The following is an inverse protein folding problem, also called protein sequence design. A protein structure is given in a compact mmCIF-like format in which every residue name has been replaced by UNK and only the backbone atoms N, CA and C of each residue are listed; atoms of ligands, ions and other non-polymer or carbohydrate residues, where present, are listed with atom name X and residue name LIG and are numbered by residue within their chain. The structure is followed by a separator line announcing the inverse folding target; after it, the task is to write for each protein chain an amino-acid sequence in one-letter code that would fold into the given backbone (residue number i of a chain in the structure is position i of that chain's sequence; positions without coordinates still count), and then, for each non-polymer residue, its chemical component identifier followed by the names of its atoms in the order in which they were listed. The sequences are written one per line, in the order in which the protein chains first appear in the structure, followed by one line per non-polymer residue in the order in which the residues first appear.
data_IF_160045754708
#
_entry.id   IF_160045754708
#
_cell.length_a   1.000
_cell.length_b   1.000
_cell.length_c   1.000
_cell.angle_alpha   90.00
_cell.angle_beta   90.00
_cell.angle_gamma   90.00
#
_symmetry.space_group_name_H-M   'P 1'
#
loop_
_entity.id
_entity.type
_entity.pdbx_description
1 polymer ?
#
# COMPACT_ATOMS: atom_id res chain seq x y z
N UNK A 1 31.18 -16.36 -27.48
CA UNK A 1 30.21 -16.20 -26.99
C UNK A 1 29.57 -17.21 -25.94
N UNK A 2 29.15 -16.15 -24.77
CA UNK A 2 28.53 -15.57 -24.12
C UNK A 2 27.07 -15.68 -23.91
N UNK A 3 26.43 -17.00 -23.58
CA UNK A 3 24.93 -17.10 -23.19
C UNK A 3 24.52 -15.95 -21.78
N UNK A 4 23.23 -15.36 -22.41
CA UNK A 4 22.60 -14.15 -21.21
C UNK A 4 22.07 -15.46 -20.35
N UNK A 5 22.41 -15.34 -19.29
CA UNK A 5 22.09 -16.06 -17.79
C UNK A 5 19.98 -14.98 -17.82
N UNK A 6 19.15 -15.67 -18.11
CA UNK A 6 18.04 -14.59 -17.89
C UNK A 6 17.73 -15.73 -16.79
N UNK A 7 17.36 -14.45 -15.77
CA UNK A 7 16.81 -14.26 -14.16
C UNK A 7 15.35 -14.68 -14.11
N UNK A 8 14.84 -15.63 -14.14
CA UNK A 8 13.47 -16.17 -14.00
C UNK A 8 13.07 -15.22 -12.24
N UNK A 9 12.23 -13.96 -12.00
CA UNK A 9 11.66 -13.51 -10.87
C UNK A 9 11.03 -14.74 -10.58
N UNK A 10 11.16 -15.16 -9.25
CA UNK A 10 10.34 -15.84 -8.18
C UNK A 10 9.21 -15.84 -7.89
N UNK A 11 8.42 -16.21 -8.91
CA UNK A 11 6.54 -15.98 -8.75
C UNK A 11 6.77 -16.81 -7.01
N UNK A 12 6.26 -16.35 -5.95
CA UNK A 12 5.89 -16.54 -4.58
C UNK A 12 5.17 -17.50 -4.96
N UNK A 13 5.31 -18.69 -5.06
CA UNK A 13 3.54 -19.60 -4.41
C UNK A 13 3.67 -19.61 -3.02
N UNK A 14 2.76 -18.92 -2.05
CA UNK A 14 2.57 -19.69 -1.02
C UNK A 14 1.87 -21.07 -0.74
N UNK A 15 2.28 -22.20 -0.50
CA UNK A 15 1.63 -23.39 -0.41
C UNK A 15 1.55 -23.54 0.85
N UNK A 16 0.01 -24.04 0.93
CA UNK A 16 -0.65 -24.58 2.53
C UNK A 16 -1.19 -26.29 1.96
N UNK A 17 -0.51 -27.12 1.92
CA UNK A 17 -1.32 -28.38 1.76
C UNK A 17 -1.53 -28.88 2.55
N UNK A 18 -2.94 -28.90 2.93
CA UNK A 18 -3.51 -30.28 4.14
C UNK A 18 -3.77 -31.37 2.91
N UNK A 19 -2.83 -32.29 3.02
CA UNK A 19 -3.28 -33.76 2.09
C UNK A 19 -4.41 -34.39 3.14
N UNK A 20 -6.03 -34.14 2.73
CA UNK A 20 -7.02 -35.22 2.36
C UNK A 20 -7.62 -35.33 1.34
N UNK A 21 -7.59 -36.83 1.29
CA UNK A 21 -8.71 -37.13 -0.29
C UNK A 21 -10.27 -36.99 0.10
N UNK A 22 -10.63 -35.86 -0.67
CA UNK A 22 -12.23 -35.62 -0.46
C UNK A 22 -12.81 -33.98 0.31
N UNK A 23 -12.07 -33.39 0.77
CA UNK A 23 -12.53 -31.90 1.36
C UNK A 23 -12.38 -30.82 0.43
N UNK A 24 -13.38 -30.31 0.48
CA UNK A 24 -13.08 -28.43 -0.06
C UNK A 24 -12.33 -28.34 0.07
N UNK A 25 -11.42 -27.38 -0.74
CA UNK A 25 -10.33 -26.57 -1.04
C UNK A 25 -10.19 -25.13 -1.00
N UNK A 26 -9.59 -24.11 -0.81
CA UNK A 26 -9.02 -22.94 -0.73
C UNK A 26 -7.41 -23.17 -1.35
N UNK A 27 -7.99 -22.15 -2.56
CA UNK A 27 -6.71 -21.65 -3.29
C UNK A 27 -6.23 -20.41 -3.01
N UNK A 28 -5.30 -19.75 -2.92
CA UNK A 28 -4.75 -18.43 -2.48
C UNK A 28 -3.95 -17.78 -3.59
N UNK A 29 -3.93 -17.20 -4.31
CA UNK A 29 -3.23 -16.03 -5.38
C UNK A 29 -2.65 -14.94 -4.80
N UNK A 30 -1.70 -14.52 -4.52
CA UNK A 30 -1.08 -12.98 -4.31
C UNK A 30 -0.18 -12.26 -5.05
N UNK A 31 -0.54 -10.99 -5.48
CA UNK A 31 0.41 -10.23 -6.10
C UNK A 31 1.06 -9.15 -4.94
N UNK A 32 2.61 -9.28 -5.31
CA UNK A 32 3.29 -8.28 -4.37
C UNK A 32 2.79 -6.74 -4.48
N UNK A 33 3.05 -5.95 -3.35
CA UNK A 33 2.60 -4.41 -3.77
C UNK A 33 2.99 -3.82 -4.80
N UNK A 34 4.81 -4.25 -5.62
CA UNK A 34 5.16 -3.25 -6.53
C UNK A 34 4.54 -4.58 -7.69
N UNK A 35 4.06 -5.61 -7.74
CA UNK A 35 2.79 -6.20 -9.71
C UNK A 35 1.08 -5.46 -9.10
N UNK A 36 0.93 -4.98 -7.99
CA UNK A 36 -0.55 -4.89 -7.75
C UNK A 36 -1.19 -3.77 -9.22
N UNK A 37 -2.09 -3.73 -8.94
CA UNK A 37 -2.48 -3.35 -10.59
C UNK A 37 -4.11 -3.12 -9.86
N UNK A 38 -4.99 -1.78 -10.50
CA UNK A 38 -6.17 -1.83 -10.00
C UNK A 38 -7.16 -3.11 -10.92
N UNK A 39 -6.80 -3.62 -11.85
CA UNK A 39 -7.87 -4.74 -12.36
C UNK A 39 -7.39 -6.01 -12.01
N UNK A 40 -6.78 -6.07 -10.63
CA UNK A 40 -6.59 -7.43 -10.04
C UNK A 40 -5.78 -8.53 -10.44
N UNK A 41 -5.05 -8.57 -11.43
CA UNK A 41 -4.70 -9.53 -12.46
C UNK A 41 -4.06 -9.92 -11.82
N UNK A 42 -4.32 -11.47 -11.14
CA UNK A 42 -4.16 -12.04 -10.32
C UNK A 42 -3.58 -13.51 -11.39
N UNK A 43 -2.39 -13.94 -10.71
CA UNK A 43 -1.54 -15.09 -11.46
C UNK A 43 -2.68 -16.57 -11.52
N UNK A 44 -2.25 -16.96 -12.29
CA UNK A 44 -2.42 -18.33 -12.53
C UNK A 44 -2.19 -19.31 -11.25
N UNK A 45 -2.91 -20.12 -10.73
CA UNK A 45 -2.26 -20.92 -9.39
C UNK A 45 -2.80 -22.55 -9.45
N UNK A 46 -1.12 -23.07 -9.19
CA UNK A 46 -1.55 -24.64 -9.43
C UNK A 46 -2.17 -25.15 -8.45
N UNK A 47 -2.92 -24.82 -7.70
CA UNK A 47 -3.75 -25.34 -6.40
C UNK A 47 -5.22 -25.36 -6.57
N UNK A 48 -5.34 -24.28 -7.65
CA UNK A 48 -6.58 -24.27 -8.03
C UNK A 48 -6.73 -22.51 -8.87
N UNK A 49 -7.65 -22.06 -9.76
CA UNK A 49 -7.86 -21.08 -10.35
C UNK A 49 -8.80 -20.04 -9.21
N UNK A 50 -7.49 -18.97 -8.84
CA UNK A 50 -8.39 -17.94 -8.34
C UNK A 50 -9.56 -16.98 -9.42
N UNK A 51 -10.64 -16.92 -9.95
CA UNK A 51 -10.81 -16.44 -10.83
C UNK A 51 -10.62 -14.44 -10.66
N UNK A 52 -10.43 -14.14 -11.85
CA UNK A 52 -10.63 -12.24 -11.49
C UNK A 52 -11.76 -11.93 -10.95
N UNK A 53 -11.79 -10.91 -9.81
CA UNK A 53 -13.30 -10.11 -8.92
C UNK A 53 -14.47 -10.44 -10.55
N UNK A 54 -15.78 -10.58 -9.63
CA UNK A 54 -16.50 -10.16 -11.10
C UNK A 54 -17.52 -8.98 -10.94
N UNK A 55 -18.25 -8.54 -11.84
CA UNK A 55 -19.43 -7.64 -11.98
C UNK A 55 -20.42 -7.98 -12.02
N UNK A 56 -20.93 -9.44 -12.02
CA UNK A 56 -22.13 -10.01 -12.35
C UNK A 56 -22.10 -11.64 -11.97
N UNK A 57 -21.69 -12.43 -10.97
CA UNK A 57 -22.20 -13.02 -10.24
C UNK A 57 -23.30 -12.91 -8.90
N UNK A 58 -23.94 -14.17 -8.31
CA UNK A 58 -25.02 -13.89 -7.64
C UNK A 58 -24.78 -13.20 -6.56
N UNK A 59 -23.47 -13.06 -5.74
CA UNK A 59 -23.38 -11.96 -4.66
C UNK A 59 -23.85 -10.56 -5.35
N UNK A 60 -23.80 -10.42 -6.64
CA UNK A 60 -24.05 -8.79 -6.80
C UNK A 60 -25.42 -8.22 -7.01
N UNK A 61 -26.02 -9.50 -6.73
CA UNK A 61 -28.13 -8.74 -5.97
C UNK A 61 -28.02 -9.79 -4.28
N UNK A 62 -26.88 -10.10 -3.71
CA UNK A 62 -27.17 -10.56 -2.59
C UNK A 62 -27.51 -9.38 -1.11
N UNK A 63 -27.95 -10.11 -0.10
CA UNK A 63 -27.94 -9.04 0.45
C UNK A 63 -26.78 -9.33 1.79
N UNK A 64 -26.03 -8.34 1.90
CA UNK A 64 -25.13 -8.44 2.84
C UNK A 64 -25.76 -7.56 4.04
N UNK A 65 -25.38 -8.21 5.16
CA UNK A 65 -25.61 -7.89 6.58
C UNK A 65 -24.33 -8.13 7.25
N UNK A 66 -23.71 -6.91 8.34
CA UNK A 66 -23.37 -6.94 9.30
C UNK A 66 -24.29 -7.44 10.74
N UNK A 67 -23.50 -8.60 10.88
CA UNK A 67 -24.27 -9.04 12.61
C UNK A 67 -23.44 -9.21 13.64
N UNK A 68 -21.85 -9.04 13.29
CA UNK A 68 -21.18 -8.38 14.37
C UNK A 68 -20.40 -7.86 14.28
N UNK A 69 -19.41 -6.89 15.19
CA UNK A 69 -18.13 -5.61 14.87
C UNK A 69 -18.55 -4.48 14.35
N UNK A 70 -18.52 -3.84 14.42
CA UNK A 70 -18.39 -2.14 14.06
C UNK A 70 -17.80 -1.86 12.65
N UNK A 71 -18.42 -1.51 11.72
CA UNK A 71 -17.87 -0.91 10.24
C UNK A 71 -16.65 0.32 10.83
N UNK A 72 -15.83 0.81 10.82
CA UNK A 72 -14.65 1.73 10.38
C UNK A 72 -15.56 2.92 9.53
N UNK A 73 -15.69 4.01 10.00
CA UNK A 73 -16.41 5.02 9.14
C UNK A 73 -15.67 5.56 7.78
N UNK A 74 -13.97 5.02 8.08
CA UNK A 74 -13.49 5.48 6.70
C UNK A 74 -13.78 4.63 5.69
N UNK A 75 -14.05 3.71 5.89
CA UNK A 75 -14.43 2.40 4.95
C UNK A 75 -15.65 2.61 4.21
N UNK A 76 -15.47 2.14 3.20
CA UNK A 76 -17.06 1.66 2.47
C UNK A 76 -18.09 1.42 2.97
N UNK A 77 -19.12 1.35 2.59
CA UNK A 77 -20.71 0.85 3.27
C UNK A 77 -20.77 -0.70 2.68
N UNK A 78 -21.18 -1.41 2.93
CA UNK A 78 -21.62 -2.94 2.64
C UNK A 78 -21.50 -3.61 1.49
N UNK A 79 -22.04 -2.09 0.40
CA UNK A 79 -22.29 -2.33 -1.12
C UNK A 79 -20.88 -2.87 -1.29
N UNK A 80 -20.16 -2.22 -1.11
CA UNK A 80 -18.64 -2.32 -1.82
C UNK A 80 -17.95 -3.72 -1.82
N UNK A 81 -18.34 -4.83 -1.20
CA UNK A 81 -18.37 -6.13 -1.22
C UNK A 81 -19.11 -6.77 -2.22
N UNK A 82 -19.86 -5.94 -3.20
CA UNK A 82 -20.27 -7.18 -4.17
C UNK A 82 -20.75 -5.96 -5.09
N UNK A 83 -20.39 -4.68 -4.93
CA UNK A 83 -20.41 -3.22 -6.33
C UNK A 83 -20.33 -3.72 -7.51
N UNK A 84 -19.48 -4.90 -8.00
CA UNK A 84 -18.31 -5.03 -9.36
C UNK A 84 -17.70 -4.19 -9.06
N UNK A 85 -17.07 -3.55 -8.51
CA UNK A 85 -16.61 -2.12 -8.00
C UNK A 85 -14.79 -2.19 -7.88
N UNK A 86 -14.02 -2.54 -8.25
CA UNK A 86 -12.37 -2.70 -7.68
C UNK A 86 -11.51 -1.15 -7.04
N UNK A 87 -11.65 -1.14 -5.91
CA UNK A 87 -10.28 0.18 -5.84
C UNK A 87 -9.27 0.32 -6.66
N UNK A 88 -8.95 1.61 -7.21
CA UNK A 88 -8.03 1.62 -8.33
C UNK A 88 -6.56 1.89 -7.09
N UNK A 89 -6.40 1.98 -6.07
CA UNK A 89 -5.30 2.28 -5.60
C UNK A 89 -5.45 1.39 -4.09
N UNK A 90 -4.22 1.04 -3.47
CA UNK A 90 -3.62 0.17 -2.58
C UNK A 90 -4.03 0.71 -0.85
N UNK A 91 -4.56 1.66 -0.83
CA UNK A 91 -5.21 2.44 0.13
C UNK A 91 -6.27 3.35 -0.18
N UNK A 92 -6.90 2.80 -0.56
CA UNK A 92 -8.44 3.31 -0.74
C UNK A 92 -9.73 2.98 -0.42
N UNK A 93 -9.85 3.84 1.30
CA UNK A 93 -10.75 3.58 2.41
C UNK A 93 -12.38 3.50 1.60
N UNK A 94 -12.69 4.45 1.42
CA UNK A 94 -14.29 4.67 0.52
C UNK A 94 -14.18 3.01 -0.45
N UNK A 95 -13.69 3.05 -0.97
CA UNK A 95 -13.70 1.70 -1.99
C UNK A 95 -13.52 0.56 -1.61
N UNK A 96 -13.47 -0.34 0.06
CA UNK A 96 -13.02 -1.08 1.01
C UNK A 96 -13.96 -1.26 2.11
N UNK A 97 -14.63 -2.58 2.33
CA UNK A 97 -15.38 -2.49 3.59
C UNK A 97 -14.11 -3.08 4.59
N UNK A 98 -14.18 -2.60 5.97
CA UNK A 98 -13.15 -3.05 7.15
C UNK A 98 -13.79 -2.58 8.07
N UNK A 99 -13.41 -3.73 9.37
CA UNK A 99 -13.66 -3.07 10.43
C UNK A 99 -12.92 -2.39 11.36
N UNK A 100 -13.34 -1.45 12.16
CA UNK A 100 -12.76 -0.26 13.11
C UNK A 100 -11.91 -0.49 13.74
N UNK A 101 -10.67 0.37 13.87
CA UNK A 101 -9.85 0.10 14.53
C UNK A 101 -9.68 -0.24 15.92
N UNK A 102 -8.77 -0.80 16.43
CA UNK A 102 -8.51 -1.64 17.78
C UNK A 102 -10.13 -2.86 17.71
N UNK A 103 -10.73 -3.10 17.02
CA UNK A 103 -11.91 -4.39 17.12
C UNK A 103 -11.00 -5.14 16.44
N UNK A 104 -11.84 -6.54 17.01
CA UNK A 104 -11.22 -8.00 16.65
C UNK A 104 -11.78 -8.51 14.85
N UNK A 105 -12.45 -7.81 14.69
CA UNK A 105 -12.98 -8.51 13.30
C UNK A 105 -14.06 -8.01 13.63
N UNK A 106 -15.54 -8.94 12.62
CA UNK A 106 -16.81 -9.26 13.53
C UNK A 106 -17.32 -10.29 12.05
N UNK A 107 -18.81 -10.58 12.26
CA UNK A 107 -19.97 -11.62 11.33
C UNK A 107 -20.14 -10.59 10.09
N UNK A 108 -20.19 -11.36 8.75
CA UNK A 108 -20.95 -10.61 8.16
C UNK A 108 -21.79 -11.91 6.68
N UNK A 109 -23.13 -11.69 6.97
CA UNK A 109 -23.75 -12.90 6.14
C UNK A 109 -24.14 -12.59 5.05
N UNK A 110 -24.53 -13.30 4.02
CA UNK A 110 -24.78 -13.17 2.18
C UNK A 110 -26.13 -14.35 2.86
N UNK A 111 -27.38 -13.43 2.50
CA UNK A 111 -28.17 -14.10 2.15
C UNK A 111 -28.86 -13.52 0.08
N UNK A 112 -28.73 -15.02 -0.40
CA UNK A 112 -28.57 -14.72 -2.16
C UNK A 112 -29.94 -15.01 -1.83
N UNK A 113 -31.17 -14.93 -1.37
CA UNK A 113 -32.93 -15.13 -1.46
C UNK A 113 -33.00 -16.42 -2.18
N UNK A 114 -32.79 -17.46 -2.69
CA UNK A 114 -32.61 -18.50 -2.63
C UNK A 114 -31.56 -19.86 -2.43
N UNK A 115 -32.29 -20.96 -2.31
CA UNK A 115 -30.96 -21.88 -2.46
C UNK A 115 -30.51 -22.22 -3.67
N UNK A 116 -29.55 -22.13 -3.95
CA UNK A 116 -28.28 -22.34 -5.39
C UNK A 116 -27.33 -23.46 -5.02
N UNK A 117 -26.89 -24.50 -6.26
CA UNK A 117 -25.62 -24.96 -6.03
C UNK A 117 -25.02 -24.19 -6.19
N UNK A 118 -23.94 -23.96 -5.55
CA UNK A 118 -22.74 -22.97 -5.28
C UNK A 118 -21.87 -23.52 -5.82
N UNK A 119 -20.95 -23.42 -6.48
CA UNK A 119 -19.80 -24.04 -7.20
C UNK A 119 -18.50 -23.43 -5.91
N UNK A 120 -18.23 -21.78 -6.06
CA UNK A 120 -17.11 -21.58 -5.76
C UNK A 120 -17.57 -19.93 -4.82
N UNK A 121 -16.66 -19.63 -3.55
CA UNK A 121 -16.82 -18.26 -3.07
C UNK A 121 -15.67 -17.57 -3.11
N UNK A 122 -15.53 -16.56 -3.71
CA UNK A 122 -14.18 -16.01 -4.11
C UNK A 122 -14.21 -14.40 -2.95
N UNK A 123 -12.84 -14.12 -2.01
CA UNK A 123 -12.80 -12.69 -1.62
C UNK A 123 -11.76 -12.05 -2.06
N UNK A 124 -11.89 -11.10 -2.33
CA UNK A 124 -10.62 -9.82 -2.64
C UNK A 124 -10.38 -8.88 -1.57
N UNK A 125 -9.15 -8.70 -2.11
CA UNK A 125 -8.27 -7.51 -1.15
C UNK A 125 -7.61 -6.78 -1.38
N UNK A 126 -7.06 -5.31 -0.88
CA UNK A 126 -6.02 -4.61 -1.49
C UNK A 126 -5.36 -3.91 -0.12
N UNK A 127 -4.49 -3.86 0.19
CA UNK A 127 -3.44 -3.07 1.00
C UNK A 127 -2.24 -3.07 0.65
N UNK A 128 -1.46 -1.46 1.11
CA UNK A 128 0.09 -1.35 1.49
C UNK A 128 0.68 -2.53 2.16
N UNK A 129 0.28 -2.83 3.41
CA UNK A 129 0.64 -3.36 4.46
C UNK A 129 -0.12 -4.85 5.03
N UNK A 130 -0.27 -4.54 6.68
CA UNK A 130 -0.67 -5.99 7.46
C UNK A 130 -2.38 -6.23 7.40
N UNK A 131 -3.06 -4.82 6.58
CA UNK A 131 -4.35 -4.92 6.42
C UNK A 131 -4.49 -5.17 5.15
N UNK A 132 -3.52 -5.96 4.54
CA UNK A 132 -3.92 -6.68 2.84
C UNK A 132 -4.07 -8.58 3.21
N UNK A 133 -3.91 -9.03 4.21
CA UNK A 133 -3.99 -10.75 4.00
C UNK A 133 -5.46 -10.53 4.77
N UNK A 134 -5.83 -11.77 4.30
CA UNK A 134 -7.98 -12.11 4.96
C UNK A 134 -7.59 -13.05 5.71
N UNK A 135 -7.98 -13.35 6.79
CA UNK A 135 -8.51 -14.05 7.94
C UNK A 135 -9.69 -14.42 8.27
N UNK A 136 -10.11 -15.83 8.00
CA UNK A 136 -11.81 -15.92 8.18
C UNK A 136 -12.05 -16.97 8.16
N UNK A 137 -13.77 -17.51 8.87
CA UNK A 137 -13.86 -18.78 8.56
C UNK A 137 -15.03 -18.64 7.76
N UNK A 138 -15.26 -19.33 6.90
CA UNK A 138 -16.27 -19.40 6.23
C UNK A 138 -17.01 -20.48 6.22
N UNK A 139 -18.55 -19.97 6.37
CA UNK A 139 -19.98 -21.22 6.79
C UNK A 139 -20.78 -20.46 5.95
N UNK A 140 -22.05 -22.01 5.08
CA UNK A 140 -23.22 -22.06 4.38
C UNK A 140 -23.95 -22.19 5.15
N UNK A 141 -24.89 -22.32 4.68
CA UNK A 141 -26.47 -23.20 5.00
C UNK A 141 -27.89 -22.78 3.97
N UNK A 142 -28.62 -23.76 3.68
CA UNK A 142 -29.48 -23.60 3.20
C UNK A 142 -30.83 -22.71 4.18
N UNK A 143 -30.29 -23.04 5.41
CA UNK A 143 -31.33 -22.23 6.00
C UNK A 143 -33.07 -23.10 6.57
N UNK A 144 -32.74 -24.46 6.21
CA UNK A 144 -33.51 -25.53 7.28
C UNK A 144 -33.58 -26.22 8.00
N UNK A 145 -32.45 -26.08 8.49
CA UNK A 145 -32.07 -26.61 9.78
C UNK A 145 -33.22 -26.06 10.97
N UNK A 146 -34.12 -26.72 11.90
CA UNK A 146 -34.89 -26.36 13.26
C UNK A 146 -34.48 -25.32 13.81
N UNK A 147 -33.16 -25.55 14.16
CA UNK A 147 -32.50 -24.45 15.37
C UNK A 147 -31.79 -23.46 14.37
N UNK A 148 -31.66 -22.96 12.95
CA UNK A 148 -31.21 -22.41 12.11
C UNK A 148 -31.43 -20.75 12.57
N UNK A 149 -29.87 -20.23 12.70
CA UNK A 149 -30.20 -18.70 13.41
C UNK A 149 -29.19 -17.90 12.32
N UNK A 150 -30.18 -17.27 11.42
CA UNK A 150 -29.68 -16.74 10.64
C UNK A 150 -28.30 -15.60 10.63
N UNK A 151 -28.36 -15.03 11.99
CA UNK A 151 -27.71 -13.68 11.98
C UNK A 151 -26.80 -14.38 13.60
N UNK A 152 -26.19 -15.23 13.46
CA UNK A 152 -25.45 -15.78 15.00
C UNK A 152 -24.23 -14.60 15.37
N UNK A 153 -24.52 -13.73 15.85
CA UNK A 153 -23.81 -12.93 16.95
C UNK A 153 -22.40 -13.55 17.32
N UNK A 154 -21.34 -13.29 17.60
CA UNK A 154 -20.40 -13.95 18.26
C UNK A 154 -20.70 -14.09 19.89
N UNK A 155 -20.31 -15.22 20.02
CA UNK A 155 -20.42 -15.89 21.47
C UNK A 155 -21.63 -17.43 20.94
N UNK A 156 -22.31 -17.24 19.95
CA UNK A 156 -22.75 -18.00 19.51
C UNK A 156 -22.15 -19.00 18.45
N UNK A 157 -22.06 -20.29 18.68
CA UNK A 157 -21.29 -21.18 17.84
C UNK A 157 -22.10 -21.53 16.67
N UNK A 158 -21.55 -21.55 15.62
CA UNK A 158 -22.51 -21.35 13.73
C UNK A 158 -22.65 -23.00 13.98
N UNK A 159 -21.97 -23.60 13.61
CA UNK A 159 -22.21 -25.03 13.95
C UNK A 159 -23.13 -25.68 14.72
N UNK A 160 -23.44 -24.78 15.75
CA UNK A 160 -24.57 -25.10 16.63
C UNK A 160 -26.07 -24.67 16.36
N UNK A 161 -26.16 -23.84 15.41
CA UNK A 161 -27.34 -23.22 15.02
C UNK A 161 -27.73 -23.04 13.73
N UNK A 162 -27.65 -24.69 13.03
CA UNK A 162 -27.58 -24.93 11.53
C UNK A 162 -26.75 -24.34 10.37
N UNK A 163 -25.47 -24.16 10.66
CA UNK A 163 -24.70 -23.47 9.91
C UNK A 163 -23.33 -24.75 9.53
N UNK A 164 -23.08 -25.15 8.31
CA UNK A 164 -22.03 -25.53 7.93
C UNK A 164 -20.55 -25.24 7.93
N UNK A 165 -19.51 -25.25 8.49
CA UNK A 165 -18.04 -24.88 8.40
C UNK A 165 -17.46 -25.25 6.74
N UNK A 166 -17.12 -24.58 5.99
CA UNK A 166 -16.50 -24.80 4.54
C UNK A 166 -15.30 -24.48 4.48
N UNK A 167 -14.76 -23.76 4.93
CA UNK A 167 -13.64 -23.14 5.03
C UNK A 167 -12.88 -22.52 6.38
N UNK A 168 -11.25 -22.68 6.37
CA UNK A 168 -10.80 -21.54 7.56
C UNK A 168 -9.49 -21.04 6.35
N UNK A 169 -10.00 -19.84 6.48
CA UNK A 169 -8.67 -19.27 5.49
C UNK A 169 -7.94 -18.19 6.48
N UNK A 170 -6.86 -18.26 6.07
CA UNK A 170 -5.43 -17.31 6.70
C UNK A 170 -4.10 -17.13 5.26
N UNK A 171 -4.62 -16.08 4.92
CA UNK A 171 -3.51 -15.84 4.11
C UNK A 171 -2.34 -15.35 4.39
N UNK A 172 -1.88 -15.13 5.45
CA UNK A 172 -0.91 -14.36 6.25
C UNK A 172 0.14 -14.69 5.83
N UNK A 173 1.64 -13.89 5.29
CA UNK A 173 2.60 -14.15 4.86
C UNK A 173 3.77 -14.80 5.85
N UNK A 174 4.35 -15.47 5.65
CA UNK A 174 5.05 -16.30 6.67
C UNK A 174 5.99 -15.59 7.59
N UNK A 175 6.69 -14.44 6.61
CA UNK A 175 7.66 -13.62 6.96
C UNK A 175 6.62 -11.94 6.91
N UNK A 176 6.79 -11.26 7.61
CA UNK A 176 5.79 -9.53 7.33
C UNK A 176 6.86 -8.93 6.03
N UNK A 177 7.74 -9.12 6.14
CA UNK A 177 8.25 -8.27 5.01
C UNK A 177 7.61 -8.65 3.83
N UNK A 178 6.30 -9.24 3.49
CA UNK A 178 5.91 -9.97 2.71
C UNK A 178 4.32 -9.33 2.79
N UNK A 179 3.94 -8.50 3.82
CA UNK A 179 2.70 -7.87 3.98
C UNK A 179 2.49 -6.80 2.81
N UNK A 180 1.33 -6.76 2.41
CA UNK A 180 0.79 -5.80 1.25
C UNK A 180 0.62 -6.63 -0.12
N UNK A 181 0.05 -5.88 -0.80
CA UNK A 181 0.07 -6.44 -2.09
C UNK A 181 -1.79 -6.17 -2.44
N UNK A 182 -2.23 -7.31 -3.51
CA UNK A 182 -3.73 -7.83 -3.64
C UNK A 182 -3.52 -9.44 -3.19
N UNK A 183 -4.56 -9.75 -2.51
CA UNK A 183 -4.79 -11.18 -2.36
C UNK A 183 -6.57 -11.77 -3.14
N UNK A 184 -6.35 -12.43 -3.55
CA UNK A 184 -7.56 -13.51 -4.08
C UNK A 184 -7.46 -14.63 -3.31
N UNK A 185 -8.44 -15.13 -2.62
CA UNK A 185 -8.96 -16.26 -2.50
C UNK A 185 -10.27 -16.94 -2.91
N UNK A 186 -10.41 -18.48 -3.20
CA UNK A 186 -11.30 -19.05 -3.30
C UNK A 186 -11.65 -20.42 -2.80
N UNK A 187 -13.09 -20.66 -2.20
CA UNK A 187 -13.31 -21.79 -1.73
C UNK A 187 -13.98 -22.58 -2.55
N UNK A 188 -13.69 -23.68 -3.13
CA UNK A 188 -14.30 -24.66 -4.27
C UNK A 188 -14.15 -26.03 -3.63
N UNK A 189 -15.01 -26.85 -4.23
CA UNK A 189 -14.92 -28.23 -4.27
C UNK A 189 -14.25 -29.21 -5.35
N UNK A 190 -13.04 -29.50 -5.78
CA UNK A 190 -12.42 -29.86 -6.89
C UNK A 190 -13.39 -31.13 -7.79
N UNK A 191 -14.37 -31.66 -7.42
CA UNK A 191 -15.26 -32.89 -7.56
C UNK A 191 -16.57 -32.03 -8.34
N UNK A 192 -16.81 -30.58 -7.95
CA UNK A 192 -18.31 -30.44 -8.28
C UNK A 192 -18.85 -29.17 -7.46
N UNK A 193 -19.78 -28.76 -6.82
CA UNK A 193 -20.12 -27.84 -6.56
C UNK A 193 -20.25 -27.66 -5.20
N UNK A 194 -19.74 -26.90 -4.33
CA UNK A 194 -19.20 -27.07 -2.90
C UNK A 194 -20.69 -27.50 -2.00
N UNK A 195 -22.29 -26.97 -3.06
CA UNK A 195 -23.34 -27.76 -2.09
C UNK A 195 -24.53 -27.18 -2.40
N UNK A 196 -26.09 -27.13 -2.09
CA UNK A 196 -26.68 -26.31 -2.46
C UNK A 196 -27.21 -25.21 -1.07
N UNK A 197 -26.78 -24.04 -0.81
CA UNK A 197 -26.94 -22.94 0.08
C UNK A 197 -27.46 -21.73 -0.52
N UNK A 198 -28.30 -21.04 0.53
CA UNK A 198 -28.54 -19.91 0.65
C UNK A 198 -28.35 -18.56 1.24
N UNK A 199 -27.72 -19.08 2.32
CA UNK A 199 -26.95 -18.02 3.33
C UNK A 199 -25.18 -18.59 3.35
N UNK A 200 -24.77 -17.60 3.03
CA UNK A 200 -22.88 -17.66 3.71
C UNK A 200 -22.90 -16.65 4.97
N UNK A 201 -22.09 -17.19 5.88
CA UNK A 201 -21.31 -16.62 6.70
C UNK A 201 -20.10 -16.20 6.68
N UNK A 202 -19.11 -15.01 6.64
CA UNK A 202 -17.90 -14.80 6.94
C UNK A 202 -17.75 -14.34 8.46
N UNK A 203 -16.84 -15.44 9.38
CA UNK A 203 -16.43 -15.26 10.68
C UNK A 203 -14.97 -14.61 10.46
N UNK A 204 -14.77 -13.13 10.45
CA UNK A 204 -13.67 -12.40 9.86
C UNK A 204 -13.25 -12.31 11.47
N UNK A 205 -11.71 -12.16 11.46
CA UNK A 205 -10.66 -12.21 12.53
C UNK A 205 -9.75 -11.07 11.74
N UNK A 206 -9.45 -9.46 12.97
CA UNK A 206 -8.35 -8.79 12.83
C UNK A 206 -7.11 -9.64 12.11
N UNK A 207 -6.34 -9.13 11.35
CA UNK A 207 -5.48 -9.81 10.50
C UNK A 207 -3.74 -9.99 11.15
N UNK A 208 -3.76 -8.15 11.21
CA UNK A 208 -2.96 -8.05 12.74
C UNK A 208 -3.29 -7.62 13.87
N UNK A 209 -2.68 -8.65 15.06
CA UNK A 209 -3.42 -8.34 16.75
C UNK A 209 -2.60 -6.81 16.81
N UNK A 210 -1.52 -7.02 16.30
CA UNK A 210 -0.57 -5.51 17.02
C UNK A 210 -0.65 -4.90 16.64
N UNK A 211 -1.42 -4.35 15.07
CA UNK A 211 -1.74 -3.27 14.63
C UNK A 211 -3.11 -2.97 15.02
N UNK A 212 -3.67 -1.73 15.75
CA UNK A 212 -4.72 -1.33 16.21
C UNK A 212 -5.85 -1.07 14.85
N UNK A 213 -4.97 -0.49 13.64
CA UNK A 213 -5.50 -0.61 12.22
C UNK A 213 -5.57 -1.88 11.55
N UNK A 214 -5.07 -3.24 11.68
CA UNK A 214 -4.83 -4.43 11.37
C UNK A 214 -5.68 -5.13 10.64
N UNK A 215 -7.35 -4.58 10.71
CA UNK A 215 -8.70 -5.08 10.10
C UNK A 215 -8.08 -4.78 8.50
N UNK A 216 -8.45 -6.22 8.00
CA UNK A 216 -8.81 -6.43 6.17
C UNK A 216 -9.54 -5.55 5.71
N UNK A 217 -8.79 -4.82 4.24
CA UNK A 217 -9.60 -3.84 3.36
C UNK A 217 -9.84 -5.24 2.34
N UNK A 218 -11.49 -5.70 2.59
CA UNK A 218 -11.90 -6.22 1.83
C UNK A 218 -12.72 -5.66 0.71
N UNK A 219 -12.43 -5.90 -0.85
CA UNK A 219 -12.62 -5.15 -1.73
C UNK A 219 -13.67 -5.59 -2.95
N UNK A 220 -14.16 -6.91 -2.68
CA UNK A 220 -15.22 -7.74 -3.36
C UNK A 220 -15.45 -9.15 -2.59
N UNK A 221 -16.07 -9.67 -2.13
CA UNK A 221 -16.38 -11.27 -2.41
C UNK A 221 -17.58 -11.99 -3.58
N UNK A 222 -17.32 -12.40 -3.98
CA UNK A 222 -18.23 -13.01 -5.50
C UNK A 222 -18.81 -14.30 -4.64
N UNK A 223 -19.91 -14.44 -5.08
CA UNK A 223 -20.52 -15.99 -5.42
C UNK A 223 -20.93 -16.55 -6.58
N UNK A 224 -20.44 -17.39 -6.78
CA UNK A 224 -20.26 -18.18 -8.03
C UNK A 224 -21.18 -19.81 -8.08
N UNK A 225 -22.26 -19.60 -9.11
CA UNK A 225 -23.51 -20.75 -8.88
C UNK A 225 -22.81 -21.71 -10.00
N UNK A 226 -23.21 -22.87 -9.57
CA UNK A 226 -22.72 -23.69 -11.18
C UNK A 226 -23.29 -23.45 -12.01
N UNK A 227 -21.91 -23.36 -13.47
CA UNK A 227 -22.89 -23.10 -14.62
C UNK A 227 -22.61 -21.38 -15.24
N UNK A 228 -22.94 -21.02 -13.76
CA UNK A 228 -22.76 -19.20 -14.38
C UNK A 228 -21.36 -18.68 -14.87
N UNK A 229 -21.21 -17.60 -16.01
CA UNK A 229 -20.42 -17.02 -16.25
C UNK A 229 -19.44 -16.36 -15.94
N UNK A 230 -17.90 -15.83 -15.45
CA UNK A 230 -17.68 -15.29 -14.38
C UNK A 230 -17.09 -13.62 -15.76
N UNK A 231 -17.59 -12.50 -15.57
CA UNK A 231 -17.38 -11.69 -15.71
C UNK A 231 -16.79 -10.56 -15.57
N UNK A 232 -15.68 -9.64 -15.71
CA UNK A 232 -14.38 -9.46 -14.89
C UNK A 232 -15.15 -8.08 -14.51
N UNK A 233 -14.83 -7.69 -12.73
CA UNK A 233 -15.31 -6.31 -12.40
C UNK A 233 -14.30 -5.48 -12.80
N UNK A 234 -14.73 -4.14 -12.86
CA UNK A 234 -14.06 -2.79 -13.16
C UNK A 234 -13.64 -1.84 -12.09
N UNK A 235 -12.46 -1.64 -12.40
CA UNK A 235 -11.77 -0.67 -11.46
C UNK A 235 -12.76 0.66 -10.95
N UNK A 236 -12.99 0.84 -10.01
CA UNK A 236 -13.74 2.43 -9.41
C UNK A 236 -13.82 3.25 -10.13
N UNK A 237 -12.29 3.27 -10.49
CA UNK A 237 -11.75 5.11 -11.36
C UNK A 237 -11.55 4.41 -12.79
N UNK A 238 -12.01 3.03 -13.29
CA UNK A 238 -12.26 2.95 -15.26
C UNK A 238 -13.20 4.04 -15.77
N UNK A 239 -12.11 5.32 -16.17
CA UNK A 239 -12.51 6.47 -16.92
C UNK A 239 -12.42 5.58 -18.38
N UNK A 240 -14.01 5.82 -19.11
CA UNK A 240 -14.10 5.12 -20.27
C UNK A 240 -12.84 6.32 -21.18
N UNK A 241 -12.41 5.37 -21.63
CA UNK A 241 -11.39 6.08 -22.81
C UNK A 241 -9.99 5.38 -23.04
N UNK A 242 -9.43 5.73 -23.88
CA UNK A 242 -7.65 4.84 -23.98
C UNK A 242 -6.81 5.46 -22.75
N UNK A 243 -6.27 3.89 -22.09
CA UNK A 243 -5.07 3.91 -21.13
C UNK A 243 -4.02 4.88 -21.60
N UNK A 244 -3.78 5.54 -20.46
CA UNK A 244 -2.39 6.75 -20.78
C UNK A 244 -1.28 6.18 -19.60
N UNK A 245 -0.82 4.88 -19.75
CA UNK A 245 0.35 4.64 -18.98
C UNK A 245 1.01 3.96 -19.92
N UNK A 246 2.58 4.94 -19.49
CA UNK A 246 4.15 4.83 -20.44
C UNK A 246 5.04 4.06 -19.17
N UNK A 247 6.27 2.90 -19.52
CA UNK A 247 6.83 2.36 -18.60
C UNK A 247 8.11 2.71 -19.15
N UNK A 248 9.08 3.08 -18.49
CA UNK A 248 10.91 3.02 -19.09
C UNK A 248 11.14 2.19 -17.38
N UNK A 249 12.61 2.42 -18.12
CA UNK A 249 13.74 1.59 -17.27
C UNK A 249 14.41 2.89 -17.00
N UNK A 250 15.19 2.46 -15.46
CA UNK A 250 15.83 3.42 -15.04
C UNK A 250 17.72 3.02 -14.27
N UNK A 251 18.08 3.05 -15.13
CA UNK A 251 19.46 2.23 -15.12
C UNK A 251 21.05 3.53 -14.26
N UNK A 252 22.04 2.63 -13.52
CA UNK A 252 21.87 1.76 -13.88
C UNK A 252 20.34 0.87 -12.29
N UNK A 253 20.63 -0.16 -12.68
CA UNK A 253 19.60 -1.74 -11.47
C UNK A 253 18.88 -2.00 -12.21
N UNK A 254 17.83 -1.35 -13.05
CA UNK A 254 16.86 -1.89 -13.98
C UNK A 254 15.75 -1.47 -12.97
N UNK A 255 15.28 -0.05 -12.87
CA UNK A 255 14.04 0.01 -12.01
C UNK A 255 13.10 -0.03 -13.35
N UNK A 256 11.79 0.01 -13.52
CA UNK A 256 11.08 0.34 -13.93
C UNK A 256 10.19 1.19 -13.60
N UNK A 257 9.87 2.03 -14.27
CA UNK A 257 9.39 3.49 -13.45
C UNK A 257 7.66 3.50 -14.39
N UNK A 258 6.97 3.36 -13.94
CA UNK A 258 5.22 3.50 -14.72
C UNK A 258 4.83 5.06 -14.83
N UNK A 259 4.50 5.63 -15.61
CA UNK A 259 4.18 6.97 -15.70
C UNK A 259 2.63 6.80 -15.50
N UNK A 260 1.23 6.88 -15.12
CA UNK A 260 0.39 6.84 -14.83
C UNK A 260 -0.65 8.41 -15.33
N UNK A 261 -0.81 8.24 -16.34
CA UNK A 261 -1.79 9.30 -16.44
C UNK A 261 -2.96 9.73 -17.37
N UNK A 262 -3.62 8.07 -16.98
CA UNK A 262 -5.48 8.00 -17.42
C UNK A 262 -6.06 8.20 -17.44
N UNK A 263 -5.96 8.97 -15.86
CA UNK A 263 -7.27 10.10 -15.25
C UNK A 263 -6.99 11.49 -15.82
N UNK A 264 -5.76 11.99 -16.17
CA UNK A 264 -4.67 12.98 -16.60
C UNK A 264 -4.43 12.59 -17.86
N UNK A 265 -5.05 12.33 -19.28
CA UNK A 265 -4.67 12.75 -20.32
C UNK A 265 -4.01 13.91 -20.98
N UNK A 266 -4.23 15.32 -20.15
CA UNK A 266 -3.58 16.56 -20.59
C UNK A 266 -2.75 16.62 -19.74
N UNK A 267 -1.85 15.86 -18.81
CA UNK A 267 -1.07 15.70 -18.42
C UNK A 267 0.71 14.64 -19.07
N UNK A 268 -0.02 14.07 -19.81
CA UNK A 268 0.58 13.15 -20.10
C UNK A 268 1.94 13.39 -21.08
N UNK A 269 1.73 14.68 -22.03
CA UNK A 269 2.97 15.18 -22.63
C UNK A 269 4.15 15.97 -21.63
N UNK A 270 3.57 16.81 -20.62
CA UNK A 270 4.48 17.40 -20.24
C UNK A 270 5.00 15.85 -19.14
N UNK A 271 4.16 14.75 -18.29
CA UNK A 271 4.87 13.48 -17.78
C UNK A 271 6.00 12.99 -18.42
N UNK A 272 5.64 13.18 -20.14
CA UNK A 272 6.87 12.30 -20.26
C UNK A 272 7.63 12.79 -20.96
N UNK A 273 7.54 14.37 -21.37
CA UNK A 273 8.27 15.03 -21.64
C UNK A 273 9.63 15.99 -20.18
N UNK A 274 9.32 16.02 -19.09
CA UNK A 274 9.73 16.95 -18.15
C UNK A 274 10.12 15.83 -17.44
N UNK A 275 9.10 14.90 -16.38
CA UNK A 275 9.12 14.43 -15.02
C UNK A 275 10.04 13.12 -15.25
N UNK A 276 9.58 12.01 -17.02
CA UNK A 276 10.60 10.80 -17.04
C UNK A 276 11.65 11.04 -17.08
N UNK A 277 12.60 11.85 -17.84
CA UNK A 277 13.58 12.05 -17.76
C UNK A 277 14.35 12.18 -16.59
N UNK A 278 13.95 12.99 -15.43
CA UNK A 278 14.62 13.45 -14.36
C UNK A 278 14.22 11.98 -13.12
N UNK A 279 13.17 10.97 -13.48
CA UNK A 279 12.57 9.75 -12.74
C UNK A 279 14.24 8.81 -13.02
N UNK A 280 14.21 9.04 -14.31
CA UNK A 280 14.95 8.20 -14.83
C UNK A 280 16.49 8.13 -14.33
N UNK A 281 16.75 9.74 -14.55
CA UNK A 281 18.48 9.89 -13.82
C UNK A 281 18.21 10.16 -12.26
N UNK A 282 17.34 10.18 -11.39
CA UNK A 282 17.19 10.41 -10.08
C UNK A 282 17.06 9.41 -9.53
N UNK A 283 15.74 8.21 -9.93
CA UNK A 283 15.59 6.95 -8.89
C UNK A 283 16.63 6.25 -8.36
N UNK A 284 17.57 5.81 -9.51
CA UNK A 284 19.00 5.07 -9.08
C UNK A 284 19.51 5.58 -8.23
N UNK A 285 19.94 7.43 -8.25
CA UNK A 285 20.66 8.03 -7.65
C UNK A 285 20.37 7.99 -5.97
N UNK A 286 18.94 8.28 -5.99
CA UNK A 286 18.31 8.77 -4.63
C UNK A 286 18.70 6.82 -3.79
N UNK A 287 18.84 6.03 -4.69
CA UNK A 287 18.71 4.02 -4.19
C UNK A 287 20.12 4.05 -3.12
N UNK A 288 21.21 4.44 -4.20
CA UNK A 288 22.76 4.32 -3.84
C UNK A 288 23.14 5.69 -2.40
N UNK A 289 21.98 6.79 -2.75
CA UNK A 289 22.18 7.53 -1.66
C UNK A 289 21.71 7.04 -0.20
N UNK A 290 20.75 6.02 -0.12
CA UNK A 290 19.96 5.13 0.87
C UNK A 290 20.35 3.87 1.08
N UNK A 291 21.78 3.89 1.11
CA UNK A 291 22.11 2.33 1.58
C UNK A 291 21.60 1.31 2.79
N UNK A 292 21.39 0.35 2.48
CA UNK A 292 21.48 -0.40 4.10
C UNK A 292 21.64 -1.93 3.82
N UNK A 293 22.07 -2.65 4.55
CA UNK A 293 22.28 -4.22 4.63
C UNK A 293 21.40 -4.76 4.13
N UNK A 294 21.72 -5.75 3.32
CA UNK A 294 20.41 -6.70 2.97
C UNK A 294 19.39 -5.91 2.21
N UNK A 295 19.51 -4.48 2.25
CA UNK A 295 17.82 -3.76 1.60
C UNK A 295 17.81 -4.00 -0.09
N UNK A 296 16.87 -4.02 -0.40
CA UNK A 296 16.97 -3.49 -1.80
C UNK A 296 15.83 -2.99 -2.14
N UNK A 297 16.31 -1.64 -3.06
CA UNK A 297 14.98 -0.43 -3.21
C UNK A 297 13.52 -1.12 -4.67
N UNK A 298 12.82 -0.49 -4.18
CA UNK A 298 11.73 -1.35 -4.90
C UNK A 298 11.77 -1.65 -6.61
N UNK A 299 11.54 -2.74 -7.44
CA UNK A 299 12.06 -2.90 -8.30
C UNK A 299 11.19 -1.96 -9.72
N UNK A 300 9.91 -2.11 -9.11
CA UNK A 300 8.69 -1.40 -9.58
C UNK A 300 8.00 0.32 -8.70
N UNK A 301 8.06 1.49 -9.61
CA UNK A 301 7.93 2.51 -9.13
C UNK A 301 6.32 3.03 -9.91
N UNK A 302 5.38 2.84 -9.53
CA UNK A 302 3.98 3.39 -10.29
C UNK A 302 4.06 4.99 -9.71
N UNK A 303 3.60 5.63 -10.49
CA UNK A 303 3.33 6.78 -10.59
C UNK A 303 1.95 7.49 -11.22
N UNK A 304 1.21 7.59 -10.08
CA UNK A 304 0.12 7.64 -10.95
C UNK A 304 -0.86 8.92 -10.73
N UNK A 305 -1.53 9.52 -11.86
CA UNK A 305 -1.94 11.13 -11.64
C UNK A 305 -3.59 10.65 -11.39
N UNK A 306 -4.16 11.14 -10.40
CA UNK A 306 -5.21 11.03 -10.10
C UNK A 306 -6.24 12.55 -9.96
N UNK A 307 -7.44 12.72 -10.24
CA UNK A 307 -8.10 13.87 -10.20
C UNK A 307 -8.90 13.65 -9.16
N UNK A 308 -8.71 12.72 -8.32
CA UNK A 308 -9.63 12.90 -7.08
C UNK A 308 -8.53 12.76 -5.65
N UNK A 309 -7.11 13.22 -5.98
CA UNK A 309 -6.30 13.44 -4.95
C UNK A 309 -5.92 14.98 -4.93
N UNK A 310 -6.31 14.85 -2.73
CA UNK A 310 -6.02 16.33 -2.76
C UNK A 310 -4.46 16.07 -2.26
N UNK A 311 -4.05 17.57 -1.85
CA UNK A 311 -2.72 17.72 -1.54
C UNK A 311 -2.30 17.70 -2.85
N UNK A 312 -0.61 17.44 -2.22
CA UNK A 312 0.45 17.57 -3.41
C UNK A 312 0.42 16.17 -4.12
N UNK A 313 1.51 15.33 -3.38
CA UNK A 313 1.47 13.85 -3.78
C UNK A 313 2.22 13.27 -2.83
N UNK A 314 1.64 12.03 -2.86
CA UNK A 314 1.90 11.23 -1.37
C UNK A 314 2.61 9.40 -2.22
N UNK A 315 3.49 9.17 -1.14
CA UNK A 315 4.17 7.99 -1.00
C UNK A 315 3.17 6.94 -0.43
N UNK A 316 2.42 5.62 -0.97
CA UNK A 316 2.13 4.61 -0.28
C UNK A 316 2.73 3.01 -0.80
N UNK A 317 4.00 2.67 0.22
CA UNK A 317 4.26 1.20 -0.32
C UNK A 317 5.27 1.69 -1.38
N UNK A 318 4.69 1.18 -2.82
CA UNK A 318 6.22 1.75 -3.83
C UNK A 318 5.13 2.74 -4.66
N UNK A 319 4.18 3.49 -4.48
CA UNK A 319 3.28 4.04 -5.40
C UNK A 319 3.29 5.00 -4.85
N UNK A 320 3.64 6.30 -5.93
CA UNK A 320 3.39 7.39 -5.48
C UNK A 320 1.93 7.88 -6.72
N UNK A 321 1.42 8.87 -5.73
CA UNK A 321 0.03 9.49 -6.51
C UNK A 321 0.47 10.74 -6.33
N UNK A 322 -0.21 11.66 -7.43
CA UNK A 322 0.18 12.97 -7.64
C UNK A 322 -1.44 13.29 -7.74
N UNK A 323 -1.86 14.97 -7.20
CA UNK A 323 -2.53 15.42 -6.85
C UNK A 323 -2.94 16.28 -8.22
N UNK A 324 -3.71 15.82 -9.49
CA UNK A 324 -3.78 16.22 -11.05
C UNK A 324 -4.07 17.97 -10.79
N UNK A 325 -4.88 18.65 -10.01
CA UNK A 325 -5.31 19.79 -9.52
C UNK A 325 -4.40 20.36 -9.13
N UNK A 326 -3.21 20.04 -8.13
CA UNK A 326 -1.81 20.92 -7.57
C UNK A 326 -1.03 21.00 -9.08
N UNK A 327 -0.81 19.38 -9.28
CA UNK A 327 0.18 19.73 -10.80
C UNK A 327 0.25 20.43 -11.71
N UNK A 328 -1.39 20.28 -12.38
CA UNK A 328 -1.31 21.86 -13.22
C UNK A 328 -0.93 22.46 -12.86
N UNK A 329 -1.23 23.37 -11.35
CA UNK A 329 -0.63 24.68 -11.31
C UNK A 329 0.93 24.81 -10.64
N UNK A 330 1.28 23.94 -11.16
CA UNK A 330 3.29 24.05 -10.91
C UNK A 330 3.59 23.18 -11.84
N UNK A 331 3.14 22.77 -12.88
CA UNK A 331 4.06 21.93 -13.84
C UNK A 331 5.53 22.31 -14.01
N UNK A 332 5.54 24.21 -14.08
CA UNK A 332 6.84 25.37 -14.39
C UNK A 332 7.53 24.89 -12.55
N UNK A 333 6.84 25.25 -11.97
CA UNK A 333 7.25 25.22 -10.52
C UNK A 333 7.91 23.95 -9.73
N UNK A 334 6.93 23.93 -8.81
CA UNK A 334 7.36 22.28 -8.28
C UNK A 334 7.36 21.22 -8.48
N UNK A 335 6.46 20.84 -9.39
CA UNK A 335 6.06 19.87 -9.79
C UNK A 335 6.95 18.23 -10.05
N UNK A 336 8.15 18.54 -10.54
CA UNK A 336 9.35 17.67 -10.78
C UNK A 336 9.87 17.45 -9.71
N UNK A 337 10.50 18.81 -8.67
CA UNK A 337 11.07 18.00 -7.31
C UNK A 337 9.90 17.71 -6.12
N UNK A 338 8.56 17.92 -6.45
CA UNK A 338 7.81 16.85 -5.51
C UNK A 338 7.64 15.56 -5.40
N UNK A 339 7.61 15.36 -6.99
CA UNK A 339 7.72 13.43 -7.33
C UNK A 339 8.99 13.47 -6.64
N UNK A 340 9.80 13.77 -6.54
CA UNK A 340 11.63 13.51 -6.36
C UNK A 340 11.24 13.43 -4.65
N UNK A 341 10.75 14.10 -4.07
CA UNK A 341 10.73 14.07 -3.12
C UNK A 341 9.47 13.06 -2.30
N UNK A 342 8.86 12.28 -2.96
CA UNK A 342 8.29 11.11 -3.33
C UNK A 342 9.05 9.64 -3.57
N UNK A 343 10.05 9.97 -4.32
CA UNK A 343 10.70 8.81 -4.82
C UNK A 343 11.40 8.26 -3.68
N UNK A 344 12.18 9.72 -2.82
CA UNK A 344 12.84 9.05 -1.38
C UNK A 344 12.37 8.27 -0.74
N UNK A 345 10.45 8.45 -0.43
CA UNK A 345 9.44 7.98 0.75
C UNK A 345 9.79 6.43 -0.26
N UNK A 346 9.44 6.18 -1.50
CA UNK A 346 9.90 5.30 -2.09
C UNK A 346 11.12 4.07 -1.74
N UNK A 347 11.99 4.52 -2.10
CA UNK A 347 13.57 4.21 -1.27
C UNK A 347 13.62 3.84 0.11
N UNK A 348 12.50 4.86 1.05
CA UNK A 348 13.06 4.93 2.49
C UNK A 348 12.64 3.91 2.99
N UNK A 349 11.25 3.39 2.73
CA UNK A 349 10.70 2.18 3.09
C UNK A 349 10.80 1.89 5.04
N UNK A 350 10.32 2.95 5.49
CA UNK A 350 11.03 2.51 7.16
C UNK A 350 10.12 1.73 7.86
N UNK A 351 9.15 1.33 7.23
CA UNK A 351 8.33 0.76 8.09
C UNK A 351 8.40 -0.74 7.64
N UNK A 352 9.48 -1.39 7.23
CA UNK A 352 10.01 -2.54 7.18
C UNK A 352 9.84 -3.49 8.42
N UNK A 353 10.45 -2.42 9.34
CA UNK A 353 11.14 -2.87 10.85
C UNK A 353 9.84 -3.28 11.49
N UNK A 354 8.53 -2.31 11.71
CA UNK A 354 7.67 -2.69 12.27
C UNK A 354 6.43 -3.88 12.05
N UNK A 355 6.76 -4.08 10.51
CA UNK A 355 6.18 -5.36 9.74
C UNK A 355 6.76 -6.81 10.18
N UNK A 356 8.30 -6.35 10.25
CA UNK A 356 8.72 -7.87 10.93
C UNK A 356 8.46 -8.66 12.35
N UNK A 357 7.78 -8.10 13.05
CA UNK A 357 7.34 -8.33 14.23
C UNK A 357 8.55 -7.63 15.59
N UNK A 358 9.06 -6.80 15.16
CA UNK A 358 10.27 -6.63 15.84
C UNK A 358 9.31 -5.26 16.88
N UNK A 359 9.62 -4.79 17.85
CA UNK A 359 9.20 -3.72 18.08
C UNK A 359 9.99 -2.80 18.16
N UNK A 360 10.03 -1.64 17.17
CA UNK A 360 10.96 -0.86 16.69
C UNK A 360 10.64 0.34 17.37
N UNK A 361 11.90 1.36 17.30
CA UNK A 361 11.66 2.48 17.95
C UNK A 361 10.76 3.09 16.14
N UNK A 362 9.71 4.04 16.45
CA UNK A 362 9.23 5.02 15.22
C UNK A 362 10.77 5.96 15.26
N UNK A 363 11.05 5.97 13.53
CA UNK A 363 11.32 7.23 13.28
C UNK A 363 10.53 8.73 13.32
N UNK A 364 11.47 9.41 14.02
CA UNK A 364 10.57 10.54 13.92
C UNK A 364 10.30 11.88 12.73
N UNK A 365 9.04 11.93 12.41
CA UNK A 365 8.37 12.12 11.02
C UNK A 365 9.42 13.20 10.55
N UNK A 366 10.08 14.30 11.08
CA UNK A 366 10.69 15.51 10.77
C UNK A 366 11.74 14.82 10.34
N UNK A 367 12.28 13.64 10.95
CA UNK A 367 13.73 12.76 10.03
C UNK A 367 13.26 12.43 8.38
N UNK A 368 12.29 11.59 8.60
CA UNK A 368 11.48 11.28 7.19
C UNK A 368 11.67 11.73 6.38
N UNK A 369 10.85 13.16 6.68
CA UNK A 369 10.73 14.10 5.62
C UNK A 369 12.13 15.19 5.41
N UNK A 370 12.89 15.21 6.53
CA UNK A 370 13.72 16.32 6.22
C UNK A 370 14.59 15.03 5.25
N UNK A 371 14.84 14.13 5.66
CA UNK A 371 15.91 13.45 4.36
C UNK A 371 15.38 13.44 2.93
N UNK A 372 14.13 13.88 2.84
CA UNK A 372 13.71 13.60 1.40
C UNK A 372 13.65 14.86 0.80
N UNK A 373 13.13 16.52 1.56
CA UNK A 373 13.45 17.34 1.45
C UNK A 373 15.02 17.80 1.49
N UNK A 374 15.77 17.10 2.03
CA UNK A 374 17.33 17.63 2.18
C UNK A 374 17.76 16.99 0.46
N UNK A 375 17.61 15.95 0.04
CA UNK A 375 17.79 15.60 -1.45
C UNK A 375 17.15 16.08 -2.44
N UNK A 376 15.88 16.60 -2.37
CA UNK A 376 15.49 17.50 -3.19
C UNK A 376 15.89 18.94 -3.43
N UNK A 377 16.02 19.83 -2.56
CA UNK A 377 16.06 20.67 -2.44
C UNK A 377 17.96 21.24 -2.08
N UNK A 378 19.06 20.21 -1.59
CA UNK A 378 19.93 20.42 -1.97
C UNK A 378 20.92 19.49 -2.68
N UNK A 379 20.47 18.58 -2.98
CA UNK A 379 21.88 17.73 -4.18
C UNK A 379 20.48 17.72 -5.15
N UNK A 380 19.19 17.64 -5.56
CA UNK A 380 18.63 17.74 -6.93
C UNK A 380 18.23 19.21 -7.29
N UNK A 381 17.79 20.30 -6.93
CA UNK A 381 17.21 21.74 -7.06
C UNK A 381 17.87 22.28 -6.62
N UNK A 382 19.15 22.38 -6.01
CA UNK A 382 19.86 23.72 -5.53
C UNK A 382 19.99 24.71 -5.59
N UNK A 383 19.67 25.04 -7.48
CA UNK A 383 19.89 26.46 -7.78
C UNK A 383 18.20 27.09 -7.61
N UNK A 384 17.10 26.03 -6.87
CA UNK A 384 15.77 26.69 -6.75
C UNK A 384 16.00 27.49 -4.98
N UNK A 385 16.97 27.19 -4.43
CA UNK A 385 17.39 27.85 -3.16
C UNK A 385 15.91 27.77 -2.17
N UNK A 386 14.90 26.76 -2.20
CA UNK A 386 14.24 26.63 -2.14
C UNK A 386 13.41 26.12 -0.67
N UNK A 387 14.23 26.03 0.03
CA UNK A 387 14.72 25.04 1.55
C UNK A 387 15.82 26.37 1.99
N UNK A 388 15.77 27.53 1.50
CA UNK A 388 16.88 28.83 2.24
C UNK A 388 15.89 29.42 3.62
N UNK A 389 16.70 29.38 4.53
CA UNK A 389 16.05 30.47 5.21
C UNK A 389 16.74 32.09 5.78
N UNK A 390 15.98 32.18 5.71
CA UNK A 390 16.53 34.01 5.82
C UNK A 390 16.79 34.60 7.14
N UNK A 391 17.63 35.06 7.82
CA UNK A 391 18.17 35.67 8.82
C UNK A 391 17.11 35.83 9.56
N UNK A 392 15.91 36.94 8.71
CA UNK A 392 14.67 37.01 9.82
C UNK A 392 13.57 36.19 10.26
N UNK A 393 14.12 35.09 9.67
CA UNK A 393 13.27 33.76 10.23
C UNK A 393 13.84 32.88 11.36
N UNK A 394 15.32 33.08 11.70
CA UNK A 394 16.01 32.24 12.30
C UNK A 394 16.04 32.25 13.32
N UNK A 395 15.18 32.83 14.36
CA UNK A 395 14.06 32.80 15.55
C UNK A 395 13.23 31.65 15.81
N UNK A 396 12.59 31.31 14.39
CA UNK A 396 11.18 30.61 14.47
C UNK A 396 11.78 29.49 13.82
N UNK A 397 12.82 29.25 13.51
CA UNK A 397 13.19 27.92 12.68
C UNK A 397 13.37 27.04 14.19
N UNK A 398 12.88 25.71 13.42
CA UNK A 398 12.96 24.60 14.19
C UNK A 398 13.53 23.46 13.60
N UNK A 399 14.47 22.72 14.22
CA UNK A 399 15.02 21.32 12.90
C UNK A 399 14.19 20.93 12.82
N UNK A 400 13.37 20.06 13.53
CA UNK A 400 12.48 19.13 13.95
C UNK A 400 11.02 19.95 13.23
N UNK A 401 10.61 20.28 12.60
CA UNK A 401 9.58 21.33 11.81
C UNK A 401 9.05 20.82 10.70
N UNK A 402 9.87 19.54 10.17
CA UNK A 402 9.48 18.84 8.55
C UNK A 402 10.16 19.20 7.49
N UNK A 403 10.43 18.55 6.48
CA UNK A 403 10.25 19.59 5.17
C UNK A 403 11.80 20.34 4.99
N UNK A 404 11.53 21.57 4.22
CA UNK A 404 12.36 22.44 4.22
C UNK A 404 13.35 22.72 5.12
N UNK A 405 12.42 23.06 6.39
CA UNK A 405 12.79 23.44 7.42
C UNK A 405 14.44 22.89 8.07
N UNK A 406 13.66 21.11 8.43
CA UNK A 406 14.33 20.16 8.79
C UNK A 406 15.84 19.64 7.89
N UNK A 407 15.45 20.23 5.91
CA UNK A 407 16.27 20.00 5.23
C UNK A 407 17.14 20.52 5.22
N UNK A 408 17.05 22.03 5.68
CA UNK A 408 17.71 22.98 5.75
C UNK A 408 18.63 22.84 6.80
N UNK A 409 18.24 22.28 8.14
CA UNK A 409 19.15 21.97 8.77
C UNK A 409 20.03 20.44 8.92
N UNK A 410 19.06 19.47 8.12
CA UNK A 410 19.99 17.99 8.02
C UNK A 410 21.28 18.74 6.86
N UNK A 411 20.96 19.49 6.21
CA UNK A 411 22.13 20.13 5.11
C UNK A 411 23.63 21.07 5.87
N UNK A 412 22.90 21.34 6.68
CA UNK A 412 23.81 22.02 7.51
C UNK A 412 25.37 21.31 8.70
N UNK A 413 23.96 20.35 9.11
CA UNK A 413 24.91 19.57 9.98
C UNK A 413 25.71 18.24 9.08
N UNK A 414 25.52 18.00 7.78
CA UNK A 414 26.02 17.42 7.12
C UNK A 414 27.54 18.14 6.31
N UNK A 415 27.10 19.52 6.30
CA UNK A 415 28.70 19.95 5.86
C UNK A 415 29.53 20.43 7.07
N UNK A 416 28.74 20.86 8.82
CA UNK A 416 29.84 21.41 9.05
C UNK A 416 30.40 20.27 9.98
N UNK A 417 28.97 19.07 10.59
CA UNK A 417 29.25 18.39 12.09
C UNK A 417 29.59 17.09 11.00
N UNK A 418 28.85 16.10 10.40
CA UNK A 418 28.94 15.01 9.98
C UNK A 418 28.52 14.63 8.16
N UNK A 419 29.29 14.42 7.09
CA UNK A 419 28.66 14.30 5.92
C UNK A 419 28.08 13.27 5.86
N UNK A 420 28.10 11.87 6.45
CA UNK A 420 27.64 10.73 5.68
C UNK A 420 26.42 10.53 7.46
N UNK A 421 25.62 11.85 8.14
CA UNK A 421 25.06 11.96 8.89
C UNK A 421 23.57 11.28 8.03
N UNK A 422 23.35 11.17 6.89
CA UNK A 422 21.78 11.35 6.12
C UNK A 422 21.63 9.58 5.78
N UNK A 423 23.05 9.05 5.75
CA UNK A 423 22.59 7.75 5.46
C UNK A 423 22.91 6.51 6.64
N UNK A 424 23.35 7.12 7.67
CA UNK A 424 23.47 6.71 9.43
C UNK A 424 22.14 6.71 9.63
N UNK A 425 21.51 7.57 10.03
CA UNK A 425 19.81 8.28 9.69
C UNK A 425 19.00 7.20 9.10
N UNK A 426 19.18 7.04 8.04
CA UNK A 426 18.94 6.15 7.14
C UNK A 426 18.76 4.57 7.40
N UNK A 427 20.03 4.46 7.58
CA UNK A 427 20.22 2.91 8.13
C UNK A 427 19.46 2.50 9.32
N UNK A 428 19.48 3.61 10.41
CA UNK A 428 18.79 3.55 11.94
C UNK A 428 17.17 3.60 11.55
N UNK A 429 16.40 4.12 10.81
CA UNK A 429 15.24 4.36 10.50
C UNK A 429 14.58 3.19 9.92
N UNK A 430 15.60 2.66 8.83
CA UNK A 430 15.35 1.27 7.98
C UNK A 430 14.85 0.31 9.02
N UNK A 431 15.63 0.16 9.49
CA UNK A 431 16.47 -0.96 11.08
C UNK A 431 15.52 -0.86 12.26
N UNK A 432 14.78 0.37 12.18
CA UNK A 432 14.03 0.44 13.58
C UNK A 432 14.76 0.12 14.77
N UNK A 433 15.79 1.32 14.28
CA UNK A 433 16.64 1.68 16.03
C UNK A 433 17.34 2.89 15.61
N UNK A 434 16.22 4.09 15.30
CA UNK A 434 16.62 5.20 15.41
C UNK A 434 16.44 5.91 17.22
N UNK A 435 17.28 6.32 17.12
CA UNK A 435 17.67 6.99 18.63
C UNK A 435 18.01 8.42 19.00
N UNK A 436 17.57 9.26 19.57
CA UNK A 436 18.39 10.87 19.35
C UNK A 436 19.80 10.89 19.76
N UNK A 437 20.38 10.05 20.76
CA UNK A 437 21.89 9.45 20.44
C UNK A 437 22.16 9.27 19.12
N UNK A 438 22.15 8.94 18.20
CA UNK A 438 22.72 9.01 17.20
C UNK A 438 23.24 10.21 17.00
N UNK A 439 22.79 11.38 16.98
CA UNK A 439 23.30 12.54 16.47
C UNK A 439 24.62 13.31 17.01
N UNK A 440 24.70 12.67 18.43
CA UNK A 440 25.80 12.55 19.70
C UNK A 440 26.69 11.69 19.13
N UNK A 441 26.51 10.60 18.84
CA UNK A 441 27.50 9.46 18.22
C UNK A 441 27.65 10.11 17.05
N UNK A 442 27.61 10.49 16.15
CA UNK A 442 27.80 10.95 14.44
C UNK A 442 28.46 12.72 14.50
N UNK A 443 28.12 13.11 15.54
CA UNK A 443 28.80 14.64 15.70
C UNK A 443 29.33 14.74 16.96
N UNK A 444 29.49 14.18 17.75
CA UNK A 444 29.60 14.72 19.01
C UNK A 444 28.67 15.79 20.18
N UNK A 445 27.54 16.19 19.18
CA UNK A 445 26.31 16.94 19.72
C UNK A 445 25.16 16.43 19.76
N UNK A 446 24.27 16.66 20.80
CA UNK A 446 22.91 16.34 20.91
C UNK A 446 22.28 17.21 19.92
N UNK A 447 21.28 16.42 19.31
CA UNK A 447 20.36 17.27 18.20
C UNK A 447 19.64 18.47 18.84
N UNK A 448 19.50 18.72 19.92
CA UNK A 448 19.41 20.23 20.38
C UNK A 448 20.18 21.25 20.56
N UNK A 449 21.66 20.65 21.14
CA UNK A 449 22.87 21.51 20.54
C UNK A 449 23.51 21.59 19.28
N UNK A 450 22.96 21.13 18.13
CA UNK A 450 23.04 21.10 16.98
C UNK A 450 21.98 21.97 16.16
N UNK A 451 20.79 21.95 16.75
CA UNK A 451 19.90 22.89 16.21
C UNK A 451 19.91 24.07 16.92
N UNK A 452 20.08 24.47 18.01
CA UNK A 452 20.88 26.43 18.79
C UNK A 452 22.00 26.46 17.75
N UNK A 453 23.12 25.82 17.78
CA UNK A 453 23.79 26.48 16.67
C UNK A 453 23.39 26.53 15.25
N UNK A 454 22.96 25.65 14.62
CA UNK A 454 22.17 26.11 13.31
C UNK A 454 21.36 27.56 12.91
N UNK A 455 20.32 27.78 14.48
CA UNK A 455 19.99 28.74 14.67
C UNK A 455 20.49 29.93 14.42
N UNK A 456 21.54 30.48 15.60
CA UNK A 456 22.75 30.88 15.64
C UNK A 456 23.49 30.81 14.13
N UNK A 457 23.46 29.81 13.04
CA UNK A 457 24.26 30.08 12.17
C UNK A 457 23.66 31.10 11.08
N UNK A 458 22.03 30.77 11.16
CA UNK A 458 20.72 31.43 10.54
C UNK A 458 20.84 32.58 10.91
N UNK A 459 21.02 33.34 11.74
CA UNK A 459 21.41 34.40 12.74
C UNK A 459 22.64 35.75 11.74
N UNK A 460 23.37 35.08 11.68
CA UNK A 460 24.97 35.38 11.52
C UNK A 460 24.90 35.03 10.04
N UNK A 461 24.23 34.68 9.00
CA UNK A 461 24.21 34.73 7.50
C UNK A 461 23.80 36.15 7.14
N UNK A 462 24.63 36.60 6.64
CA UNK A 462 25.17 38.00 5.87
C UNK A 462 23.69 37.71 4.48
N UNK A 463 22.52 38.47 4.45
CA UNK A 463 21.97 38.63 3.37
C UNK A 463 22.86 38.39 2.06
N UNK A 464 22.36 37.59 1.07
CA UNK A 464 22.88 37.37 -0.42
C UNK A 464 22.69 38.19 -1.24
N UNK A 465 23.59 39.20 -1.20
CA UNK A 465 23.94 40.37 -2.52
C UNK A 465 23.10 39.85 -3.36
N UNK A 466 21.96 40.98 -3.84
CA UNK A 466 20.69 40.39 -4.83
C UNK A 466 21.85 40.93 -6.14
N UNK A 467 22.25 39.93 -6.92
CA UNK A 467 23.02 39.73 -7.92
C UNK A 467 21.88 40.99 -9.49
N UNK A 468 21.12 41.81 -9.33
CA UNK A 468 20.88 42.84 -10.30
C UNK A 468 21.59 42.66 -11.42
N UNK A 469 20.78 41.17 -12.64
CA UNK A 469 20.86 41.42 -13.58
C UNK A 469 20.05 41.33 -14.44
#
# INVERSE_FOLDING_TARGET
MVRPGGMNGVIGILLIVGISYGQIRTAVVRLPSDQAVPEFKLPENPSGKVPFPSQSDVASKAAFTLVDGTRDSNGGELRKLNDGKLPAEADQPAENFFFAAGTDGGRLTIDIGNVLEIAQVNSYSWHTGGRAPQVYTLYASDGKAADFNAAPKKGTAPDQCGWKQLAKVDTRPKTPLEFGGQYGVSVFDPKGPLGSYRYLLFDIVRTDPADRFGNTFFSEIDVVAAGDPIVAAVSSRAVPGPVHRDSFTADPGGYEIVIDTTETPDLTEWATKELAPVLQKWYPKIVEMLPSEGYQAPKRVPIVFSQSMQGVAATGGTRVSCAATWFRNNLKGEAVGAVVHELVHVVQQYGQARQAGQRPTRTPGWVVEGIADYIRWFLYEPQTRGAEISPARAAQARYDASYRVSANFINWVTKNHAKDIVARLNVAAREGRYTEDLWKEATGLTVQELGEKWKQSLAEAKPAEEKKN
#
